data_IF_546095498358
#
_entry.id   IF_546095498358
#
_cell.length_a   1.000
_cell.length_b   1.000
_cell.length_c   1.000
_cell.angle_alpha   90.00
_cell.angle_beta   90.00
_cell.angle_gamma   90.00
#
_symmetry.space_group_name_H-M   'P 1'
#
loop_
_entity.id
_entity.type
_entity.pdbx_description
1 polymer ?
#
# COMPACT_ATOMS: atom_id res chain seq x y z
N UNK A 1 21.21 -4.19 7.51
CA UNK A 1 19.80 -3.06 7.69
C UNK A 1 19.01 -3.36 6.09
N UNK A 2 17.31 -2.81 6.89
CA UNK A 2 16.97 -2.78 6.12
C UNK A 2 16.28 -1.29 5.90
N UNK A 3 16.52 -0.40 4.68
CA UNK A 3 15.92 1.20 4.78
C UNK A 3 14.93 1.21 3.42
N UNK A 4 14.44 2.40 3.94
CA UNK A 4 13.71 3.23 2.78
C UNK A 4 14.29 4.71 2.94
N UNK A 5 14.78 5.56 1.90
CA UNK A 5 14.57 6.76 1.83
C UNK A 5 14.06 7.62 0.62
N UNK A 6 13.46 6.77 0.01
CA UNK A 6 12.27 7.33 -1.23
C UNK A 6 11.11 7.80 -0.69
N UNK A 7 10.67 8.46 0.40
CA UNK A 7 9.41 9.34 0.72
C UNK A 7 8.47 8.22 1.18
N UNK A 8 8.44 6.94 0.80
CA UNK A 8 7.35 5.81 1.18
C UNK A 8 8.56 4.75 1.32
N UNK A 9 7.82 3.93 2.15
CA UNK A 9 8.31 2.36 2.31
C UNK A 9 7.40 1.50 1.45
N UNK A 10 8.38 0.83 0.55
CA UNK A 10 7.66 0.07 -0.69
C UNK A 10 7.82 -1.55 -0.67
N UNK A 11 7.41 -2.01 -1.96
CA UNK A 11 8.01 -3.60 -2.15
C UNK A 11 9.10 -4.16 -2.04
N UNK A 12 9.80 -2.63 -2.10
CA UNK A 12 11.58 -3.43 -2.39
C UNK A 12 11.97 -3.68 -0.93
N UNK A 13 11.94 -2.86 -0.10
CA UNK A 13 11.96 -2.95 1.76
C UNK A 13 10.27 -2.38 2.38
N UNK A 14 9.91 -3.49 3.03
CA UNK A 14 9.05 -3.43 4.22
C UNK A 14 9.14 -2.98 4.76
N UNK A 15 8.65 -2.42 6.08
CA UNK A 15 9.50 -1.49 7.57
C UNK A 15 8.62 -2.83 8.26
N UNK A 16 9.39 -4.06 8.38
CA UNK A 16 9.10 -5.24 8.96
C UNK A 16 10.46 -6.14 9.14
N UNK A 17 10.59 -6.74 9.94
CA UNK A 17 11.86 -7.48 10.13
C UNK A 17 11.69 -9.39 10.88
N UNK A 18 12.17 -10.10 10.61
CA UNK A 18 12.32 -11.29 11.37
C UNK A 18 13.55 -11.63 12.15
N UNK A 19 13.84 -11.48 13.01
CA UNK A 19 15.10 -12.47 14.07
C UNK A 19 14.81 -13.73 14.13
N UNK A 20 15.91 -14.58 13.48
CA UNK A 20 14.90 -15.94 13.94
C UNK A 20 15.85 -17.03 14.26
N UNK A 21 15.57 -18.71 14.93
CA UNK A 21 16.99 -19.51 14.70
C UNK A 21 17.48 -19.74 13.30
N UNK A 22 18.44 -20.17 13.20
CA UNK A 22 18.73 -20.62 12.06
C UNK A 22 18.20 -21.70 11.37
N UNK A 23 17.87 -22.44 12.27
CA UNK A 23 16.86 -23.76 11.33
C UNK A 23 15.47 -23.38 11.33
N UNK A 24 14.92 -22.30 11.85
CA UNK A 24 13.80 -21.91 11.45
C UNK A 24 12.59 -21.84 10.23
N UNK A 25 12.07 -22.70 10.13
CA UNK A 25 11.06 -22.82 8.75
C UNK A 25 9.84 -22.52 9.08
N UNK A 26 8.91 -23.13 8.06
CA UNK A 26 7.26 -22.62 8.48
C UNK A 26 6.68 -22.89 9.68
N UNK A 27 6.84 -24.21 9.96
CA UNK A 27 6.23 -24.76 11.32
C UNK A 27 7.13 -24.61 12.61
N UNK A 28 8.28 -24.57 12.73
CA UNK A 28 9.23 -24.54 13.38
C UNK A 28 10.34 -23.35 13.62
N UNK A 29 10.49 -23.33 14.88
CA UNK A 29 11.62 -22.48 15.10
C UNK A 29 11.43 -21.03 16.33
N UNK A 30 11.95 -20.64 16.70
CA UNK A 30 11.99 -18.94 17.23
C UNK A 30 11.73 -18.07 16.39
N UNK A 31 10.86 -17.21 16.29
CA UNK A 31 10.66 -16.11 15.29
C UNK A 31 9.98 -14.90 16.43
N UNK A 32 11.08 -13.82 16.27
CA UNK A 32 10.63 -12.76 16.66
C UNK A 32 10.48 -11.57 15.17
N UNK A 33 9.48 -11.30 15.09
CA UNK A 33 8.86 -9.76 14.45
C UNK A 33 8.95 -8.86 15.52
N UNK A 34 9.06 -8.11 14.15
CA UNK A 34 8.92 -6.47 14.38
C UNK A 34 8.50 -5.62 13.21
N UNK A 35 7.18 -5.11 13.11
CA UNK A 35 6.37 -4.06 12.30
C UNK A 35 6.57 -2.77 12.78
N UNK A 36 6.83 -2.11 11.77
CA UNK A 36 7.47 -0.24 12.17
C UNK A 36 5.47 -0.29 11.47
N UNK A 37 4.98 0.78 12.03
CA UNK A 37 2.90 0.97 11.47
C UNK A 37 3.50 2.57 11.13
N UNK A 38 4.15 2.43 10.11
CA UNK A 38 4.52 3.71 9.31
C UNK A 38 5.30 3.35 7.67
N UNK A 39 4.37 4.38 6.99
CA UNK A 39 4.82 4.29 5.61
C UNK A 39 5.68 5.09 5.00
N UNK A 40 6.60 6.03 5.39
CA UNK A 40 7.35 7.03 5.00
C UNK A 40 9.03 6.25 5.04
N UNK A 41 9.65 6.94 4.84
CA UNK A 41 11.19 6.64 5.27
C UNK A 41 11.42 5.85 6.62
N UNK A 42 12.16 4.65 6.59
CA UNK A 42 12.51 3.80 7.76
C UNK A 42 13.64 3.10 7.83
N UNK A 43 14.05 3.10 8.77
CA UNK A 43 15.60 2.33 8.74
C UNK A 43 14.88 1.27 10.14
N UNK A 44 15.48 -0.30 9.53
CA UNK A 44 15.54 -1.24 10.70
C UNK A 44 16.86 -1.58 10.43
N UNK A 45 17.48 -2.21 11.61
CA UNK A 45 19.36 -2.26 12.00
C UNK A 45 18.98 -3.20 13.14
N UNK A 46 19.54 -4.54 12.55
CA UNK A 46 20.29 -5.55 13.34
C UNK A 46 21.82 -5.58 13.48
N UNK A 47 22.12 -5.34 15.42
CA UNK A 47 23.87 -5.18 15.04
C UNK A 47 23.83 -6.84 16.10
N UNK A 48 24.62 -7.23 16.04
CA UNK A 48 25.85 -7.65 16.96
C UNK A 48 26.91 -7.35 18.00
N UNK A 49 26.90 -6.93 18.94
CA UNK A 49 27.67 -6.43 19.45
C UNK A 49 28.72 -7.15 20.07
N UNK A 50 30.16 -6.70 20.43
CA UNK A 50 31.29 -7.44 21.09
C UNK A 50 31.00 -8.65 22.15
N UNK A 51 29.81 -8.43 22.79
CA UNK A 51 29.16 -9.46 23.92
C UNK A 51 28.44 -10.57 23.39
N UNK A 52 28.24 -10.69 21.87
CA UNK A 52 27.38 -11.58 20.98
C UNK A 52 26.06 -11.45 21.97
N UNK A 53 25.47 -9.96 22.20
CA UNK A 53 24.18 -9.08 22.25
C UNK A 53 23.68 -8.62 20.89
N UNK A 54 22.19 -9.30 20.83
CA UNK A 54 21.41 -8.70 19.71
C UNK A 54 20.53 -7.40 19.98
N UNK A 55 21.24 -6.44 18.86
CA UNK A 55 20.52 -4.82 19.46
C UNK A 55 19.61 -5.04 17.84
N UNK A 56 17.78 -4.44 18.29
CA UNK A 56 17.13 -4.41 17.14
C UNK A 56 16.82 -2.35 17.03
N UNK A 57 17.08 -2.27 16.46
CA UNK A 57 16.62 -0.42 15.95
C UNK A 57 15.78 -0.72 14.60
N UNK A 58 14.78 0.38 15.39
CA UNK A 58 13.86 0.47 14.03
C UNK A 58 13.20 1.25 14.30
N UNK A 59 12.55 2.41 13.41
CA UNK A 59 12.30 3.64 13.27
C UNK A 59 12.35 4.56 12.20
N UNK A 60 12.12 5.91 12.16
CA UNK A 60 11.98 6.82 10.78
C UNK A 60 13.37 6.96 10.30
N UNK A 61 13.98 7.06 9.26
CA UNK A 61 15.24 6.78 8.63
C UNK A 61 15.49 8.37 9.20
N UNK A 62 16.90 8.10 9.91
CA UNK A 62 17.37 9.94 9.89
C UNK A 62 18.03 10.56 9.23
N UNK A 63 18.38 9.59 7.88
CA UNK A 63 19.03 10.31 6.63
C UNK A 63 17.33 11.01 6.01
N UNK A 64 17.92 12.83 5.95
CA UNK A 64 16.86 14.06 5.31
C UNK A 64 15.75 13.70 6.47
N UNK A 65 15.93 13.40 7.55
CA UNK A 65 14.97 14.04 8.92
C UNK A 65 15.69 14.69 10.38
N UNK A 66 15.04 15.72 10.28
CA UNK A 66 15.31 16.72 11.03
C UNK A 66 13.78 17.16 11.46
N UNK A 67 14.10 17.19 13.40
CA UNK A 67 13.13 17.42 13.79
C UNK A 67 13.45 18.06 14.92
N UNK A 68 13.25 19.22 15.19
CA UNK A 68 13.20 20.37 16.25
C UNK A 68 11.99 20.83 17.44
N UNK A 69 12.61 20.30 18.99
CA UNK A 69 11.78 20.09 19.67
C UNK A 69 12.20 21.39 20.69
N UNK A 70 11.35 21.96 21.06
CA UNK A 70 11.77 23.01 21.95
C UNK A 70 10.64 22.56 22.91
N UNK A 71 11.41 23.37 24.38
CA UNK A 71 11.07 23.19 25.47
C UNK A 71 9.43 22.75 25.83
N UNK A 72 9.44 21.36 26.31
CA UNK A 72 7.50 21.33 26.21
C UNK A 72 7.13 20.32 25.24
N UNK A 73 7.72 20.81 24.06
CA UNK A 73 7.24 19.84 23.08
C UNK A 73 7.42 18.30 23.23
N UNK A 74 6.23 18.10 22.28
CA UNK A 74 6.60 16.16 22.20
C UNK A 74 6.54 15.79 20.85
N UNK A 75 7.54 15.26 20.38
CA UNK A 75 7.87 14.29 19.46
C UNK A 75 7.04 13.11 19.35
N UNK A 76 5.85 13.05 18.61
CA UNK A 76 5.10 11.27 18.49
C UNK A 76 5.57 10.52 17.25
N UNK A 77 6.81 9.39 17.69
CA UNK A 77 7.00 8.87 16.67
C UNK A 77 6.30 7.90 16.53
N UNK A 78 6.68 7.07 15.29
CA UNK A 78 5.89 5.92 14.75
C UNK A 78 5.92 4.67 15.68
N UNK A 79 5.07 3.50 15.81
CA UNK A 79 5.06 2.33 16.95
C UNK A 79 5.65 1.37 16.41
N UNK A 80 5.82 0.79 17.03
CA UNK A 80 6.51 -1.24 16.65
C UNK A 80 5.96 -2.05 17.15
N UNK A 81 5.24 -2.82 16.57
CA UNK A 81 4.36 -3.86 16.95
C UNK A 81 5.40 -5.23 17.06
N UNK A 82 5.50 -5.53 18.19
CA UNK A 82 6.48 -7.09 18.29
C UNK A 82 5.37 -8.33 18.65
N UNK A 83 5.93 -9.35 17.86
CA UNK A 83 5.42 -10.31 17.82
C UNK A 83 6.23 -11.70 18.55
N UNK A 84 6.36 -12.69 19.18
CA UNK A 84 6.97 -13.98 19.48
C UNK A 84 6.55 -15.07 19.28
N UNK A 85 6.56 -16.19 18.27
CA UNK A 85 6.65 -17.20 18.34
C UNK A 85 7.34 -18.35 18.47
N UNK A 86 7.47 -19.81 18.74
CA UNK A 86 8.12 -20.99 18.58
C UNK A 86 7.47 -21.78 17.54
N UNK A 87 6.15 -21.33 17.26
CA UNK A 87 5.81 -22.43 15.55
C UNK A 87 6.09 -21.61 14.50
N UNK A 88 7.27 -21.06 14.20
CA UNK A 88 7.85 -20.99 13.01
C UNK A 88 7.34 -19.95 12.20
N UNK A 89 7.37 -19.33 11.09
CA UNK A 89 7.02 -18.50 9.83
C UNK A 89 5.74 -18.35 10.34
N UNK A 90 5.26 -19.53 9.93
CA UNK A 90 3.35 -19.73 9.91
C UNK A 90 2.60 -18.75 11.37
N UNK A 91 3.50 -19.58 12.36
CA UNK A 91 2.74 -18.92 13.34
C UNK A 91 2.91 -17.64 13.72
N UNK A 92 4.50 -16.48 13.43
CA UNK A 92 4.39 -15.40 12.96
C UNK A 92 3.58 -14.75 12.51
N UNK A 93 3.29 -15.24 11.16
CA UNK A 93 2.04 -14.80 9.96
C UNK A 93 0.67 -14.84 10.53
N UNK A 94 0.55 -15.59 11.48
CA UNK A 94 -1.04 -16.10 12.25
C UNK A 94 -1.14 -14.48 13.16
N UNK A 95 -0.20 -14.37 13.82
CA UNK A 95 -0.49 -13.45 15.30
C UNK A 95 -0.29 -11.91 14.73
N UNK A 96 0.57 -11.80 13.00
CA UNK A 96 0.49 -10.54 12.74
C UNK A 96 -1.22 -10.21 12.07
N UNK A 97 -1.40 -11.59 11.31
CA UNK A 97 -2.81 -11.33 10.70
C UNK A 97 -4.10 -11.32 11.99
N UNK A 98 -3.50 -11.44 12.51
CA UNK A 98 -5.00 -11.36 14.09
C UNK A 98 -4.75 -10.05 14.76
N UNK A 99 -3.64 -9.83 14.75
CA UNK A 99 -3.43 -8.02 14.97
C UNK A 99 -4.03 -7.28 14.28
N UNK A 100 -3.62 -7.51 12.85
CA UNK A 100 -3.99 -6.36 11.52
C UNK A 100 -5.39 -6.69 11.40
N UNK A 101 -6.24 -7.44 11.60
CA UNK A 101 -7.72 -7.65 11.40
C UNK A 101 -8.60 -6.83 12.64
N UNK A 102 -8.37 -7.02 13.91
CA UNK A 102 -8.19 -6.83 15.40
C UNK A 102 -7.87 -5.22 15.31
N UNK A 103 -6.71 -4.52 14.96
CA UNK A 103 -6.22 -3.29 15.14
C UNK A 103 -6.08 -2.25 14.18
N UNK A 104 -6.00 -2.96 13.23
CA UNK A 104 -5.26 -2.03 12.15
C UNK A 104 -6.33 -1.84 10.94
N UNK A 105 -6.73 -3.02 10.50
CA UNK A 105 -7.99 -3.23 9.52
C UNK A 105 -9.27 -2.46 10.11
N UNK A 106 -9.74 -1.00 9.99
CA UNK A 106 -10.80 -0.68 11.14
C UNK A 106 -12.28 0.00 9.64
N UNK A 107 -11.81 -0.24 8.52
CA UNK A 107 -13.05 -0.78 7.16
C UNK A 107 -13.86 -1.51 7.62
N UNK A 108 -15.58 -1.11 7.46
CA UNK A 108 -16.36 -1.60 7.33
C UNK A 108 -16.45 -2.60 6.64
N UNK A 109 -15.57 -2.43 5.16
CA UNK A 109 -15.67 -4.11 4.43
C UNK A 109 -15.02 -4.98 4.83
N UNK A 110 -13.53 -4.60 5.87
CA UNK A 110 -13.15 -6.19 6.67
C UNK A 110 -14.07 -6.98 7.55
N UNK A 111 -14.76 -6.45 8.11
CA UNK A 111 -15.72 -6.61 8.81
C UNK A 111 -16.79 -7.59 8.70
N UNK A 112 -17.46 -6.74 7.32
CA UNK A 112 -18.84 -7.70 7.26
C UNK A 112 -18.71 -7.98 6.20
N UNK A 113 -18.36 -8.17 4.95
CA UNK A 113 -18.22 -8.65 3.57
C UNK A 113 -17.00 -9.20 2.95
N UNK A 114 -16.84 -9.86 2.29
CA UNK A 114 -15.64 -10.55 1.60
C UNK A 114 -15.07 -9.15 0.49
N UNK A 115 -13.96 -9.27 0.50
CA UNK A 115 -13.33 -8.17 -0.34
C UNK A 115 -13.67 -8.57 -1.80
N UNK A 116 -13.94 -7.36 -2.42
CA UNK A 116 -14.30 -7.81 -3.87
C UNK A 116 -13.50 -8.24 -4.81
N UNK A 117 -13.80 -8.94 -5.90
CA UNK A 117 -12.98 -9.02 -7.06
C UNK A 117 -12.94 -8.52 -7.90
N UNK A 118 -11.57 -8.09 -7.79
CA UNK A 118 -11.43 -6.65 -8.71
C UNK A 118 -10.78 -6.86 -10.16
N UNK A 119 -11.09 -5.69 -11.22
CA UNK A 119 -9.86 -5.64 -12.26
C UNK A 119 -9.66 -4.33 -12.41
N UNK A 120 -8.22 -4.12 -12.78
CA UNK A 120 -8.19 -2.87 -13.15
C UNK A 120 -7.84 -2.91 -14.60
N UNK A 121 -7.67 -1.57 -15.13
CA UNK A 121 -8.15 -1.61 -16.45
C UNK A 121 -6.56 -1.07 -16.73
N UNK A 122 -5.39 -1.66 -16.48
CA UNK A 122 -4.08 -1.14 -16.63
C UNK A 122 -3.64 -1.81 -17.99
N UNK A 123 -3.62 -3.70 -17.30
CA UNK A 123 -3.11 -4.52 -17.95
C UNK A 123 -4.40 -4.68 -19.72
N UNK A 124 -5.46 -4.20 -19.55
CA UNK A 124 -6.41 -4.29 -20.55
C UNK A 124 -6.12 -2.85 -21.91
N UNK A 125 -5.58 -1.71 -21.18
CA UNK A 125 -5.78 -0.34 -21.82
C UNK A 125 -4.97 0.67 -21.72
N UNK A 126 -3.71 0.38 -20.88
CA UNK A 126 -2.91 1.35 -19.96
C UNK A 126 -3.30 2.78 -20.08
N UNK A 127 -2.44 3.73 -20.29
CA UNK A 127 -3.51 4.63 -20.83
C UNK A 127 -4.49 5.56 -21.83
N UNK A 128 -4.48 4.31 -22.95
CA UNK A 128 -5.34 4.36 -24.14
C UNK A 128 -6.37 3.69 -23.88
N UNK A 129 -7.45 4.60 -23.37
CA UNK A 129 -9.01 4.20 -22.74
C UNK A 129 -9.91 5.63 -22.62
N UNK A 130 -11.08 5.29 -23.23
CA UNK A 130 -11.83 6.56 -22.60
C UNK A 130 -13.10 5.99 -21.86
N UNK A 131 -14.25 6.30 -21.42
CA UNK A 131 -15.99 6.19 -20.70
C UNK A 131 -16.08 5.05 -21.74
N UNK A 132 -16.02 4.60 -22.64
CA UNK A 132 -16.70 3.74 -23.48
C UNK A 132 -16.14 2.78 -23.46
N UNK A 133 -14.77 2.70 -23.09
CA UNK A 133 -14.14 1.42 -23.10
C UNK A 133 -13.66 0.78 -21.67
N UNK A 134 -14.12 1.81 -20.86
CA UNK A 134 -14.13 1.35 -19.35
C UNK A 134 -15.18 0.62 -18.83
N UNK A 135 -16.53 1.43 -19.55
CA UNK A 135 -17.67 0.44 -19.60
C UNK A 135 -17.52 -0.55 -19.97
N UNK A 136 -17.29 -0.97 -21.45
CA UNK A 136 -17.41 -2.33 -22.25
C UNK A 136 -16.49 -3.40 -21.00
N UNK A 137 -15.49 -2.78 -20.67
CA UNK A 137 -14.62 -3.50 -19.88
C UNK A 137 -15.39 -4.42 -18.89
N UNK A 138 -16.09 -3.44 -18.13
CA UNK A 138 -17.12 -3.48 -16.96
C UNK A 138 -18.18 -4.22 -17.30
N UNK A 139 -18.49 -4.34 -18.17
CA UNK A 139 -19.72 -5.44 -18.51
C UNK A 139 -19.25 -6.60 -19.06
N UNK A 140 -17.66 -6.92 -19.78
CA UNK A 140 -17.47 -8.01 -19.42
C UNK A 140 -16.99 -8.88 -18.29
N UNK A 141 -16.50 -8.17 -17.66
CA UNK A 141 -15.97 -8.29 -16.40
C UNK A 141 -17.04 -9.07 -15.40
N UNK A 142 -18.04 -8.34 -15.36
CA UNK A 142 -19.54 -8.47 -14.38
C UNK A 142 -20.30 -9.88 -15.02
N UNK A 143 -20.07 -10.20 -16.39
CA UNK A 143 -20.29 -11.42 -16.69
C UNK A 143 -19.34 -12.58 -16.24
N UNK A 144 -18.24 -12.54 -15.95
CA UNK A 144 -17.62 -13.07 -14.96
C UNK A 144 -17.25 -13.29 -13.79
N UNK A 145 -17.93 -12.73 -13.24
CA UNK A 145 -18.41 -12.41 -11.89
C UNK A 145 -17.65 -11.79 -10.75
N UNK A 146 -17.29 -10.63 -11.58
CA UNK A 146 -16.15 -9.04 -10.75
C UNK A 146 -17.02 -7.97 -10.41
N UNK A 147 -16.44 -7.58 -8.94
CA UNK A 147 -17.61 -7.03 -8.25
C UNK A 147 -16.79 -5.36 -8.30
N UNK A 148 -15.84 -5.14 -8.84
CA UNK A 148 -15.10 -4.16 -9.08
C UNK A 148 -14.38 -3.72 -9.81
N UNK A 149 -14.25 -2.53 -10.54
CA UNK A 149 -13.47 -1.93 -11.54
C UNK A 149 -12.81 -0.66 -11.26
N UNK A 150 -11.38 -0.75 -11.01
CA UNK A 150 -10.27 0.55 -11.08
C UNK A 150 -10.05 0.74 -12.51
N UNK A 151 -10.33 1.92 -12.86
CA UNK A 151 -9.79 2.90 -13.40
C UNK A 151 -8.03 3.71 -12.84
N UNK A 152 -7.49 2.98 -13.52
CA UNK A 152 -6.00 3.25 -13.14
C UNK A 152 -5.62 4.46 -14.23
N UNK A 153 -4.24 4.27 -13.86
CA UNK A 153 -3.43 5.39 -14.55
C UNK A 153 -3.58 6.41 -16.36
N UNK A 154 -3.53 7.38 -16.23
CA UNK A 154 -4.19 8.29 -17.45
C UNK A 154 -5.30 8.93 -17.03
N UNK A 155 -6.02 8.96 -16.36
CA UNK A 155 -7.39 9.76 -16.33
C UNK A 155 -7.51 10.98 -15.74
N UNK A 156 -6.56 11.73 -15.71
CA UNK A 156 -6.16 13.12 -15.39
C UNK A 156 -5.35 13.57 -16.11
N UNK A 157 -5.25 15.22 -16.13
CA UNK A 157 -4.73 16.07 -16.75
C UNK A 157 -4.19 15.38 -18.41
N UNK A 158 -3.06 15.75 -18.46
CA UNK A 158 -2.25 15.01 -19.85
C UNK A 158 -1.64 14.53 -19.82
N UNK A 159 -2.17 13.18 -19.02
CA UNK A 159 -1.51 11.76 -18.70
C UNK A 159 -1.69 11.00 -19.71
N UNK A 160 -0.94 11.02 -20.60
CA UNK A 160 -1.26 10.24 -22.08
C UNK A 160 0.34 9.11 -22.39
N UNK A 161 0.93 9.31 -21.29
CA UNK A 161 2.91 8.82 -21.03
C UNK A 161 3.31 8.95 -19.57
N UNK A 162 4.23 8.32 -19.67
CA UNK A 162 4.65 8.38 -18.22
C UNK A 162 5.39 9.63 -17.55
N UNK A 163 6.19 10.83 -18.34
CA UNK A 163 6.91 11.82 -18.53
C UNK A 163 5.97 12.96 -17.59
N UNK A 164 4.94 13.31 -17.89
CA UNK A 164 4.04 14.43 -17.35
C UNK A 164 2.63 14.22 -16.59
N UNK A 165 2.07 15.14 -16.14
CA UNK A 165 1.29 14.68 -15.37
C UNK A 165 0.51 14.41 -13.69
N UNK A 166 1.80 13.84 -13.24
CA UNK A 166 1.76 13.08 -12.23
C UNK A 166 1.20 14.50 -11.18
N UNK A 167 0.38 14.72 -10.07
CA UNK A 167 0.05 15.93 -9.53
C UNK A 167 -1.25 16.65 -10.21
N UNK A 168 -1.23 16.39 -11.55
CA UNK A 168 -2.47 17.08 -12.07
C UNK A 168 -3.92 16.30 -11.99
N UNK A 169 -4.49 15.88 -10.60
CA UNK A 169 -5.65 15.54 -9.94
C UNK A 169 -7.11 15.80 -10.06
N UNK A 170 -7.51 16.49 -11.88
CA UNK A 170 -8.59 16.88 -12.71
C UNK A 170 -8.88 15.56 -13.81
N UNK A 171 -9.83 15.69 -13.48
CA UNK A 171 -10.19 14.60 -15.01
C UNK A 171 -10.24 15.21 -16.29
N UNK A 172 -9.50 14.36 -17.29
CA UNK A 172 -9.23 14.04 -18.59
C UNK A 172 -10.78 14.46 -19.36
N UNK A 173 -11.28 15.29 -19.45
CA UNK A 173 -12.51 15.71 -20.29
C UNK A 173 -12.65 15.19 -21.51
N UNK A 174 -11.37 15.05 -22.26
CA UNK A 174 -10.87 14.22 -23.57
C UNK A 174 -11.49 12.72 -23.92
N UNK A 175 -11.14 12.26 -22.68
CA UNK A 175 -11.49 10.70 -22.34
C UNK A 175 -12.45 10.37 -21.84
N UNK A 176 -12.66 11.11 -20.89
CA UNK A 176 -14.01 10.77 -19.76
C UNK A 176 -15.04 11.51 -20.41
N UNK A 177 -15.58 11.49 -21.80
CA UNK A 177 -16.26 13.01 -22.22
C UNK A 177 -17.80 12.47 -21.54
N UNK A 178 -18.25 11.57 -21.06
CA UNK A 178 -19.44 11.53 -20.05
C UNK A 178 -19.34 12.77 -18.65
N UNK A 179 -18.15 12.66 -18.31
CA UNK A 179 -17.90 13.19 -17.01
C UNK A 179 -17.76 11.97 -15.95
N UNK A 180 -16.63 11.99 -15.20
CA UNK A 180 -16.33 10.67 -13.77
C UNK A 180 -17.63 10.68 -13.17
N UNK A 181 -18.39 11.67 -12.68
CA UNK A 181 -19.76 11.44 -11.70
C UNK A 181 -20.04 10.39 -12.89
N UNK A 182 -20.92 10.59 -14.10
CA UNK A 182 -21.61 9.76 -15.04
C UNK A 182 -21.19 8.57 -15.58
N UNK A 183 -20.09 8.45 -15.34
CA UNK A 183 -19.12 7.07 -15.89
C UNK A 183 -19.04 5.88 -14.42
N UNK A 184 -19.23 6.73 -13.33
CA UNK A 184 -19.59 5.93 -11.82
C UNK A 184 -20.55 5.24 -11.82
N UNK A 185 -21.60 5.76 -12.37
CA UNK A 185 -23.01 5.90 -12.24
C UNK A 185 -23.53 4.79 -13.18
N UNK A 186 -22.66 4.74 -14.35
CA UNK A 186 -22.81 3.36 -15.83
C UNK A 186 -22.35 2.20 -14.94
N UNK A 187 -21.18 2.23 -14.19
CA UNK A 187 -20.39 1.02 -13.39
C UNK A 187 -21.14 0.56 -12.52
N UNK A 188 -21.87 1.44 -11.64
CA UNK A 188 -22.88 0.73 -10.40
C UNK A 188 -24.02 0.26 -11.00
N UNK A 189 -24.49 0.83 -12.19
CA UNK A 189 -25.92 0.27 -12.62
C UNK A 189 -25.77 -0.83 -13.25
N UNK A 190 -24.56 -1.15 -13.81
CA UNK A 190 -24.29 -2.87 -13.94
C UNK A 190 -24.29 -3.82 -12.89
N UNK A 191 -23.90 -3.17 -11.49
CA UNK A 191 -24.01 -4.04 -10.49
C UNK A 191 -22.50 -4.12 -10.04
N UNK A 192 -21.32 -3.07 -10.16
CA UNK A 192 -20.37 -3.44 -9.92
C UNK A 192 -19.83 -2.19 -8.65
N UNK A 193 -18.76 -2.19 -8.46
CA UNK A 193 -18.26 -0.87 -7.50
C UNK A 193 -17.04 -0.05 -8.29
N UNK A 194 -16.99 1.12 -8.32
CA UNK A 194 -15.87 1.69 -9.04
C UNK A 194 -14.67 1.95 -8.12
N UNK A 195 -13.38 2.13 -8.49
CA UNK A 195 -12.07 2.43 -7.63
C UNK A 195 -11.65 3.33 -9.02
N UNK A 196 -10.12 4.32 -7.94
CA UNK A 196 -9.70 5.20 -8.83
C UNK A 196 -8.34 4.81 -8.36
N UNK A 197 -7.22 5.12 -9.40
CA UNK A 197 -5.91 4.87 -8.91
C UNK A 197 -5.26 6.32 -8.66
N UNK A 198 -4.46 6.50 -7.77
CA UNK A 198 -3.72 7.76 -7.81
C UNK A 198 -2.21 7.18 -6.99
N UNK A 199 -1.27 8.43 -7.69
CA UNK A 199 -0.12 8.31 -6.74
C UNK A 199 0.65 9.47 -6.43
N UNK A 200 -0.17 9.44 -5.09
CA UNK A 200 0.50 11.10 -4.70
C UNK A 200 1.65 10.76 -3.97
N UNK A 201 2.50 10.13 -4.09
CA UNK A 201 4.39 10.13 -3.88
C UNK A 201 4.75 10.75 -4.63
N UNK A 202 4.59 10.66 -5.91
CA UNK A 202 5.08 11.03 -6.90
C UNK A 202 4.36 12.54 -7.28
N UNK A 203 5.44 13.56 -8.15
CA UNK A 203 4.99 14.76 -8.81
C UNK A 203 5.90 14.94 -10.44
N UNK A 204 5.27 15.03 -11.36
CA UNK A 204 5.42 15.46 -12.50
C UNK A 204 6.54 17.07 -12.51
N UNK A 205 7.96 17.21 -13.05
CA UNK A 205 8.35 18.52 -13.18
C UNK A 205 7.59 19.07 -14.49
N UNK A 206 6.80 18.97 -14.73
CA UNK A 206 6.30 19.82 -16.06
C UNK A 206 4.16 19.61 -15.69
N UNK A 207 3.98 19.37 -14.69
CA UNK A 207 2.51 19.37 -14.50
C UNK A 207 2.32 20.95 -14.19
#
# INVERSE_FOLDING_TARGET
SVESVRGTSSHHHNPFVILCDHNANEDYGLCYGAALLYSGNFLAEAELDQYDQLRLVMGINPKQFMYELKPGDVFEGPEVVMAFTEHGFTGLSHLYHDFYRTNLCKSKFVSEVCRPVLINSWEAAFMDFDDVKLVEIAKAAKNMGVDLLVMDDGWFGKRDDDNSGLGDWFVNEDKIKCGLHKLVEQINDLGMKFGIWFEPEMVSEDS
#
